data_IF_871423874069
#
_entry.id   IF_871423874069
#
_cell.length_a   1.000
_cell.length_b   1.000
_cell.length_c   1.000
_cell.angle_alpha   90.00
_cell.angle_beta   90.00
_cell.angle_gamma   90.00
#
_symmetry.space_group_name_H-M   'P 1'
#
loop_
_entity.id
_entity.type
_entity.pdbx_description
1 polymer ?
#
# COMPACT_ATOMS: atom_id res chain seq x y z
N UNK A 1 -24.20 -23.68 1.68
CA UNK A 1 -24.01 -24.58 0.14
C UNK A 1 -23.52 -23.28 -0.77
N UNK A 2 -23.14 -23.31 -1.71
CA UNK A 2 -22.56 -22.65 -2.91
C UNK A 2 -23.17 -20.88 -2.60
N UNK A 3 -24.65 -21.46 -3.07
CA UNK A 3 -26.05 -20.48 -3.50
C UNK A 3 -26.23 -19.79 -2.29
N UNK A 4 -26.27 -20.32 -0.79
CA UNK A 4 -26.06 -19.71 0.26
C UNK A 4 -25.04 -18.47 0.46
N UNK A 5 -23.44 -19.19 0.17
CA UNK A 5 -22.18 -18.19 0.61
C UNK A 5 -22.42 -16.95 -0.30
N UNK A 6 -22.86 -16.96 -1.69
CA UNK A 6 -22.96 -16.14 -2.86
C UNK A 6 -24.28 -14.89 -2.41
N UNK A 7 -25.46 -15.15 -1.92
CA UNK A 7 -26.78 -14.67 -1.71
C UNK A 7 -26.51 -13.74 -0.59
N UNK A 8 -25.35 -14.34 0.48
CA UNK A 8 -25.12 -13.47 1.73
C UNK A 8 -24.12 -12.34 1.50
N UNK A 9 -23.16 -12.58 0.51
CA UNK A 9 -22.25 -12.37 0.41
C UNK A 9 -22.68 -10.10 0.58
N UNK A 10 -21.85 -9.33 1.46
CA UNK A 10 -22.01 -8.38 1.52
C UNK A 10 -22.15 -7.18 0.45
N UNK A 11 -22.43 -6.30 -0.25
CA UNK A 11 -22.78 -5.50 -1.26
C UNK A 11 -21.64 -4.76 -1.65
N UNK A 12 -20.42 -4.64 -0.93
CA UNK A 12 -19.38 -3.72 -0.79
C UNK A 12 -18.27 -5.45 -0.49
N UNK A 13 -16.98 -4.96 -0.58
CA UNK A 13 -15.73 -6.36 -0.11
C UNK A 13 -14.91 -5.26 0.45
N UNK A 14 -14.58 -5.98 1.65
CA UNK A 14 -13.82 -4.62 2.84
C UNK A 14 -12.50 -6.25 2.94
N UNK A 15 -11.51 -5.75 3.55
CA UNK A 15 -10.31 -6.74 3.95
C UNK A 15 -10.34 -6.85 5.62
N UNK A 16 -11.40 -7.35 6.06
CA UNK A 16 -10.92 -7.29 7.42
C UNK A 16 -10.22 -8.19 8.51
N UNK A 17 -10.25 -9.16 7.14
CA UNK A 17 -8.95 -10.59 8.32
C UNK A 17 -7.75 -10.78 7.33
N UNK A 18 -7.67 -9.31 6.20
CA UNK A 18 -6.24 -9.10 5.46
C UNK A 18 -5.92 -8.05 5.42
N UNK A 19 -5.54 -7.32 6.61
CA UNK A 19 -5.04 -6.29 6.95
C UNK A 19 -3.92 -6.21 8.10
N UNK A 20 -3.02 -5.11 7.95
CA UNK A 20 -2.39 -5.13 9.01
C UNK A 20 -1.89 -4.08 9.21
N UNK A 21 -1.57 -3.49 10.54
CA UNK A 21 -0.97 -1.66 10.70
C UNK A 21 0.55 -2.30 11.08
N UNK A 22 1.16 -1.05 10.64
CA UNK A 22 2.97 -1.03 10.07
C UNK A 22 2.72 0.40 11.09
N UNK A 23 3.04 0.69 12.35
CA UNK A 23 2.80 2.33 12.73
C UNK A 23 4.87 2.12 13.08
N UNK A 24 5.85 3.43 12.44
CA UNK A 24 7.23 3.27 12.96
C UNK A 24 7.39 1.99 12.94
N UNK A 25 7.54 1.38 12.07
CA UNK A 25 8.09 0.05 11.68
C UNK A 25 9.25 0.09 10.94
N UNK A 26 10.58 0.85 11.52
CA UNK A 26 11.34 0.91 10.92
C UNK A 26 12.06 -0.66 10.13
N UNK A 27 12.33 -0.72 9.44
CA UNK A 27 12.73 -2.12 8.61
C UNK A 27 11.85 -3.04 8.70
N UNK A 28 10.39 -2.77 9.55
CA UNK A 28 9.38 -3.82 9.20
C UNK A 28 9.02 -3.99 8.15
N UNK A 29 9.31 -5.65 7.25
CA UNK A 29 8.65 -6.05 6.50
C UNK A 29 6.90 -5.89 6.31
N UNK A 30 6.94 -5.22 5.18
CA UNK A 30 5.17 -4.69 4.78
C UNK A 30 4.97 -6.79 4.71
N UNK A 31 3.75 -6.91 5.13
CA UNK A 31 3.30 -8.40 4.95
C UNK A 31 2.96 -8.56 3.55
N UNK A 32 3.03 -10.05 2.57
CA UNK A 32 2.68 -10.48 1.57
C UNK A 32 1.69 -11.54 1.24
N UNK A 33 1.28 -11.85 2.52
CA UNK A 33 -0.68 -12.34 3.12
C UNK A 33 -1.46 -11.42 3.43
N UNK A 34 -0.98 -10.62 3.72
CA UNK A 34 -2.58 -9.52 3.92
C UNK A 34 -2.59 -8.45 2.66
N UNK A 35 -3.90 -8.75 2.20
CA UNK A 35 -4.08 -7.56 1.13
C UNK A 35 -3.70 -6.11 1.27
N UNK A 36 -3.80 -5.56 2.41
CA UNK A 36 -3.93 -4.19 2.82
C UNK A 36 -2.85 -4.07 4.17
N UNK A 37 -2.19 -2.74 3.98
CA UNK A 37 -0.91 -2.73 4.95
C UNK A 37 -1.52 -0.82 4.97
N UNK A 38 -1.69 -0.67 6.69
CA UNK A 38 -1.99 0.53 6.92
C UNK A 38 -1.05 1.13 7.39
N UNK A 39 0.18 1.60 6.81
CA UNK A 39 1.63 2.32 7.18
C UNK A 39 1.78 3.96 7.45
N UNK A 40 2.25 4.01 8.56
CA UNK A 40 2.45 5.12 9.15
C UNK A 40 3.74 5.33 9.90
N UNK A 41 3.73 6.55 10.41
CA UNK A 41 4.54 7.66 11.39
C UNK A 41 4.06 8.17 12.46
N UNK A 42 4.92 7.56 13.47
CA UNK A 42 4.06 8.86 14.36
C UNK A 42 5.20 9.84 15.19
N UNK A 43 6.32 10.30 14.56
CA UNK A 43 7.22 10.95 14.26
C UNK A 43 8.45 10.98 13.91
N UNK A 44 8.81 9.76 13.14
CA UNK A 44 10.04 9.60 12.82
C UNK A 44 9.62 8.81 11.16
N UNK A 45 10.73 8.94 10.40
CA UNK A 45 10.30 8.74 9.22
C UNK A 45 10.52 6.56 9.51
N UNK A 46 9.53 6.68 8.56
CA UNK A 46 9.94 4.82 8.32
C UNK A 46 10.59 4.14 7.35
N UNK A 47 11.09 3.22 7.46
CA UNK A 47 11.40 2.52 6.36
C UNK A 47 10.94 0.89 6.32
N UNK A 48 10.59 0.56 4.89
CA UNK A 48 9.46 -0.85 5.31
C UNK A 48 10.32 -1.65 3.76
N UNK A 49 9.72 -2.76 3.83
CA UNK A 49 10.08 -3.50 2.57
C UNK A 49 8.91 -4.03 2.11
N UNK A 50 8.51 -4.77 0.77
CA UNK A 50 7.77 -5.22 0.39
C UNK A 50 8.59 -6.77 -0.55
N UNK A 51 8.35 -7.90 -0.02
CA UNK A 51 8.57 -8.54 -1.03
C UNK A 51 8.15 -9.41 -2.03
N UNK A 52 8.79 -10.46 -2.89
CA UNK A 52 7.70 -10.93 -3.93
C UNK A 52 6.54 -11.80 -3.69
N UNK A 53 6.07 -11.55 -4.16
CA UNK A 53 4.30 -11.86 -3.97
C UNK A 53 4.26 -13.59 -4.66
N UNK A 54 3.99 -13.93 -3.88
CA UNK A 54 3.50 -15.38 -3.99
C UNK A 54 2.92 -16.13 -5.18
N UNK A 55 1.70 -15.03 -5.64
CA UNK A 55 0.84 -15.87 -6.38
C UNK A 55 0.23 -14.30 -7.72
N UNK A 56 0.53 -14.87 -8.95
CA UNK A 56 0.25 -14.42 -10.07
C UNK A 56 -0.94 -13.50 -9.84
N UNK A 57 -1.41 -12.01 -10.18
CA UNK A 57 -2.27 -11.49 -9.59
C UNK A 57 -3.04 -11.03 -8.44
N UNK A 58 -2.11 -10.80 -7.69
CA UNK A 58 -1.91 -10.75 -6.43
C UNK A 58 -2.06 -9.23 -6.35
N UNK A 59 -2.75 -8.66 -5.08
CA UNK A 59 -2.71 -7.44 -4.80
C UNK A 59 -2.66 -7.13 -3.38
N UNK A 60 -1.55 -6.05 -3.74
CA UNK A 60 -1.19 -4.96 -2.54
C UNK A 60 -2.00 -3.86 -2.48
N UNK A 61 -2.24 -3.47 -1.39
CA UNK A 61 -2.90 -1.82 -0.48
C UNK A 61 -2.19 -1.40 0.23
N UNK A 62 -1.74 -0.26 -0.14
CA UNK A 62 -1.09 0.94 0.74
C UNK A 62 -1.66 1.60 1.52
N UNK A 63 -1.97 2.00 2.33
CA UNK A 63 -2.31 3.36 2.76
C UNK A 63 -1.67 4.40 3.62
N UNK A 64 -1.16 5.25 3.83
CA UNK A 64 -0.52 5.94 4.64
C UNK A 64 -1.54 6.79 5.86
N UNK A 65 -2.01 6.00 6.81
CA UNK A 65 -3.09 6.49 7.58
C UNK A 65 -2.47 7.44 9.11
N UNK A 66 -1.21 7.58 9.23
CA UNK A 66 -0.25 8.23 10.02
C UNK A 66 0.76 9.25 9.58
N UNK A 67 0.79 10.41 9.55
CA UNK A 67 1.25 11.01 9.27
C UNK A 67 2.42 12.08 10.33
N UNK A 68 3.34 11.59 10.69
CA UNK A 68 4.65 12.20 12.21
C UNK A 68 5.61 12.23 11.49
N UNK A 69 5.67 11.66 10.22
CA UNK A 69 6.96 11.28 9.36
C UNK A 69 6.72 10.65 8.59
N UNK A 70 7.65 10.41 7.14
CA UNK A 70 7.50 9.95 6.10
C UNK A 70 7.80 8.10 6.19
N UNK A 71 6.65 7.50 5.68
CA UNK A 71 6.98 6.30 5.05
C UNK A 71 7.81 6.21 3.71
N UNK A 72 8.71 5.34 3.75
CA UNK A 72 9.15 4.82 2.74
C UNK A 72 9.41 3.59 2.20
N UNK A 73 8.81 2.92 1.20
CA UNK A 73 8.59 1.60 1.02
C UNK A 73 9.64 0.95 -0.48
N UNK A 74 10.60 0.27 0.24
CA UNK A 74 11.46 -0.64 -0.86
C UNK A 74 10.88 -1.78 -1.29
N UNK A 75 10.48 -2.27 -2.50
CA UNK A 75 9.67 -3.04 -3.51
C UNK A 75 10.76 -4.02 -4.13
N UNK A 76 10.86 -4.94 -3.95
CA UNK A 76 11.40 -6.15 -4.41
C UNK A 76 11.12 -6.50 -5.77
N UNK A 77 12.01 -6.89 -6.80
CA UNK A 77 11.30 -6.88 -8.19
C UNK A 77 10.86 -5.69 -8.41
N UNK A 78 10.85 -4.17 -8.13
CA UNK A 78 10.09 -3.46 -8.85
C UNK A 78 10.15 -3.37 -9.94
N UNK A 79 8.76 -3.11 -11.18
CA UNK A 79 9.15 -3.24 -12.55
C UNK A 79 8.78 -1.85 -13.04
N UNK A 80 9.93 -1.10 -13.21
CA UNK A 80 10.37 0.19 -13.66
C UNK A 80 9.69 1.13 -12.59
N UNK A 81 9.62 0.86 -11.85
CA UNK A 81 9.61 2.33 -9.89
C UNK A 81 10.65 2.00 -9.41
N UNK A 82 10.87 2.88 -8.65
CA UNK A 82 11.99 3.26 -7.55
C UNK A 82 10.91 2.74 -6.27
N UNK A 83 11.63 2.92 -4.76
CA UNK A 83 11.22 3.37 -3.85
C UNK A 83 9.69 4.47 -3.77
N UNK A 84 9.01 4.05 -2.90
CA UNK A 84 7.15 4.49 -2.84
C UNK A 84 7.44 5.54 -1.76
N UNK A 85 7.79 6.77 -1.71
CA UNK A 85 7.28 7.78 -1.12
C UNK A 85 5.88 7.93 0.14
N UNK A 86 5.72 7.68 0.69
CA UNK A 86 4.38 8.11 1.59
C UNK A 86 4.86 9.20 2.34
N UNK A 87 4.42 10.49 2.40
CA UNK A 87 4.12 11.47 2.41
C UNK A 87 3.18 12.22 3.93
N UNK A 88 1.95 12.24 3.32
CA UNK A 88 0.66 12.65 4.25
C UNK A 88 0.01 11.40 4.14
N UNK A 89 -1.11 11.78 5.16
CA UNK A 89 -2.45 10.83 5.45
C UNK A 89 -2.84 11.29 4.16
N UNK A 90 -3.41 9.83 3.76
CA UNK A 90 -4.12 9.34 2.23
C UNK A 90 -3.32 9.26 1.54
N UNK A 91 -1.95 9.45 1.19
CA UNK A 91 -1.36 8.83 0.50
C UNK A 91 -1.23 7.32 0.29
N UNK A 92 -1.81 6.60 -0.97
CA UNK A 92 -2.03 5.73 -1.09
C UNK A 92 -1.30 4.98 -2.71
N UNK A 93 -0.89 3.30 -2.25
CA UNK A 93 -0.62 2.60 -3.51
C UNK A 93 -1.43 1.25 -3.87
N UNK A 94 -1.37 1.09 -5.02
CA UNK A 94 -1.83 -0.60 -5.51
C UNK A 94 -1.09 -0.85 -6.09
N UNK A 95 -0.27 -1.86 -5.94
CA UNK A 95 0.31 -3.18 -6.65
C UNK A 95 0.06 -4.69 -6.67
N UNK A 96 0.50 -4.68 -8.13
CA UNK A 96 0.14 -6.21 -8.49
C UNK A 96 1.48 -6.94 -8.80
N UNK A 97 1.50 -8.29 -8.32
CA UNK A 97 2.15 -8.93 -8.13
C UNK A 97 1.91 -9.94 -9.90
N UNK A 98 2.97 -10.03 -10.89
CA UNK A 98 2.96 -10.42 -12.30
C UNK A 98 4.07 -11.53 -12.11
N UNK A 99 4.42 -12.64 -11.18
CA UNK A 99 5.64 -13.67 -11.24
C UNK A 99 6.69 -13.01 -11.13
N UNK A 100 7.52 -13.82 -12.35
CA UNK A 100 8.68 -13.37 -12.30
C UNK A 100 9.56 -11.90 -12.61
N UNK A 101 8.31 -11.55 -13.77
CA UNK A 101 8.76 -10.18 -13.78
C UNK A 101 8.67 -8.73 -12.45
N UNK A 102 7.68 -9.12 -11.83
CA UNK A 102 7.89 -8.37 -10.84
C UNK A 102 6.71 -8.19 -10.14
N UNK A 103 6.59 -6.97 -8.76
CA UNK A 103 5.58 -6.27 -8.69
C UNK A 103 5.45 -4.88 -9.71
N UNK A 104 3.68 -5.00 -10.30
CA UNK A 104 3.65 -3.37 -11.34
C UNK A 104 2.81 -2.52 -10.55
N UNK A 105 3.21 -1.17 -10.85
CA UNK A 105 2.35 -0.36 -9.65
C UNK A 105 1.42 0.17 -10.45
N UNK A 106 0.09 -0.11 -9.82
CA UNK A 106 -1.73 0.17 -10.85
C UNK A 106 -1.70 1.92 -10.20
N UNK A 107 -1.48 2.17 -9.27
CA UNK A 107 -1.73 3.55 -8.98
C UNK A 107 -1.06 3.97 -7.49
N UNK A 108 -0.37 5.15 -7.73
CA UNK A 108 -0.02 5.76 -6.54
C UNK A 108 -0.77 7.38 -6.57
N UNK A 109 -1.27 7.62 -5.38
CA UNK A 109 -2.15 8.82 -4.89
C UNK A 109 -1.45 9.35 -3.97
N UNK A 110 -1.44 11.01 -4.52
CA UNK A 110 -0.76 11.45 -2.91
C UNK A 110 -1.56 12.81 -3.13
N UNK A 111 -1.67 13.36 -1.73
CA UNK A 111 -3.23 13.96 -1.57
C UNK A 111 -3.07 15.25 -1.76
N UNK A 112 -3.94 16.35 -1.60
CA UNK A 112 -3.61 17.56 -2.56
C UNK A 112 -2.38 18.33 -2.27
N UNK A 113 -2.07 18.58 -0.82
CA UNK A 113 -0.60 19.19 -0.80
C UNK A 113 0.32 18.37 -1.59
N UNK A 114 0.96 17.66 -1.72
CA UNK A 114 1.82 16.75 -2.31
C UNK A 114 1.76 17.36 -3.83
N UNK A 115 0.87 17.29 -4.29
CA UNK A 115 0.44 17.65 -5.86
C UNK A 115 1.13 19.16 -5.86
N UNK A 116 1.33 20.16 -4.99
CA UNK A 116 1.69 21.54 -5.21
C UNK A 116 0.84 22.02 -6.18
N UNK A 117 -0.59 21.81 -5.74
CA UNK A 117 -1.80 22.82 -6.59
C UNK A 117 -1.73 24.22 -5.87
N UNK A 118 -1.89 24.54 -5.05
CA UNK A 118 -1.20 26.09 -4.52
C UNK A 118 -0.33 26.93 -5.18
N UNK A 119 0.50 26.06 -5.87
CA UNK A 119 1.58 27.04 -6.78
C UNK A 119 0.47 27.07 -8.21
N UNK A 120 -0.67 26.67 -8.36
CA UNK A 120 -1.07 27.08 -9.55
C UNK A 120 -1.99 28.33 -9.52
N UNK A 121 -1.83 28.96 -8.57
CA UNK A 121 -2.74 30.13 -8.32
C UNK A 121 -2.08 31.38 -8.71
N UNK A 122 -0.75 31.21 -8.34
CA UNK A 122 -0.07 31.81 -9.07
C UNK A 122 0.25 31.93 -10.64
#
# INVERSE_FOLDING_TARGET
SVTDLVNNLPSFIGFSNSYENITDGIQAAVGITTALTLLGSSGTDTATTLADGTVIGQIKIIVHDTDGGNSILAVTDALGFADLDFVDDGDTAMLIWTGTTGWALLSQMTVAADLGLVDLAN
#
